data_IF_119218741174
#
_entry.id   IF_119218741174
#
_cell.length_a   1.000
_cell.length_b   1.000
_cell.length_c   1.000
_cell.angle_alpha   90.00
_cell.angle_beta   90.00
_cell.angle_gamma   90.00
#
_symmetry.space_group_name_H-M   'P 1'
#
loop_
_entity.id
_entity.type
_entity.pdbx_description
1 polymer ?
#
# COMPACT_ATOMS: atom_id res chain seq x y z
N UNK A 1 20.81 -1.54 -1.56
CA UNK A 1 19.35 -2.33 -1.69
C UNK A 1 19.36 -3.73 -2.25
N UNK A 2 18.43 -4.67 -1.89
CA UNK A 2 18.15 -6.12 -2.74
C UNK A 2 17.18 -5.66 -3.13
N UNK A 3 17.12 -6.37 -4.44
CA UNK A 3 15.31 -7.03 -4.69
C UNK A 3 15.89 -8.23 -5.16
N UNK A 4 14.72 -9.29 -5.05
CA UNK A 4 14.61 -10.43 -4.85
C UNK A 4 12.71 -11.10 -5.84
N UNK A 5 13.17 -11.72 -6.84
CA UNK A 5 11.45 -11.99 -7.25
C UNK A 5 11.68 -13.74 -7.68
N UNK A 6 9.96 -14.62 -7.17
CA UNK A 6 10.13 -15.94 -8.15
C UNK A 6 10.10 -15.73 -9.32
N UNK A 7 10.78 -16.45 -10.11
CA UNK A 7 10.02 -16.73 -11.72
C UNK A 7 9.79 -18.09 -11.89
N UNK A 8 8.80 -18.52 -12.73
CA UNK A 8 7.85 -19.31 -12.87
C UNK A 8 8.13 -20.13 -14.42
N UNK A 9 9.01 -20.34 -14.89
CA UNK A 9 8.79 -20.51 -16.05
C UNK A 9 7.65 -21.69 -17.17
N UNK A 10 7.94 -21.33 -18.36
CA UNK A 10 6.74 -22.44 -19.06
C UNK A 10 6.97 -23.56 -18.62
N UNK A 11 6.07 -24.76 -18.39
CA UNK A 11 5.66 -25.82 -17.96
C UNK A 11 4.91 -26.35 -19.06
N UNK A 12 5.43 -27.54 -19.55
CA UNK A 12 5.09 -28.65 -20.62
C UNK A 12 3.46 -28.94 -20.21
N UNK A 13 3.19 -29.09 -18.69
CA UNK A 13 2.14 -30.04 -18.39
C UNK A 13 1.13 -28.83 -17.37
N UNK A 14 1.58 -27.45 -17.29
CA UNK A 14 1.13 -26.42 -16.59
C UNK A 14 0.72 -25.04 -17.37
N UNK A 15 -0.14 -24.70 -17.07
CA UNK A 15 -0.34 -23.62 -17.85
C UNK A 15 -0.81 -22.40 -16.98
N UNK A 16 -1.37 -23.21 -16.10
CA UNK A 16 -2.23 -21.89 -15.14
C UNK A 16 -1.72 -22.50 -13.53
N UNK A 17 -2.20 -21.55 -12.61
CA UNK A 17 -1.88 -21.77 -10.92
C UNK A 17 -2.71 -21.05 -10.36
N UNK A 18 -2.81 -21.21 -9.09
CA UNK A 18 -3.85 -20.23 -8.35
C UNK A 18 -2.89 -20.70 -6.75
N UNK A 19 -2.28 -19.60 -6.85
CA UNK A 19 -1.55 -18.95 -5.61
C UNK A 19 -2.59 -19.29 -4.63
N UNK A 20 -2.16 -20.29 -3.12
CA UNK A 20 -2.60 -20.12 -2.13
C UNK A 20 -1.44 -19.39 -0.68
N UNK A 21 -0.23 -19.24 -0.91
CA UNK A 21 0.19 -18.59 -0.39
C UNK A 21 1.73 -18.12 -0.51
N UNK A 22 2.50 -17.24 -0.11
CA UNK A 22 4.01 -16.67 -0.28
C UNK A 22 4.44 -17.03 1.10
N UNK A 23 5.60 -17.87 0.94
CA UNK A 23 6.18 -18.61 2.13
C UNK A 23 7.50 -17.47 2.25
N UNK A 24 7.79 -16.23 2.17
CA UNK A 24 9.10 -15.24 2.17
C UNK A 24 8.88 -14.86 3.46
N UNK A 25 9.97 -14.96 3.66
CA UNK A 25 10.25 -14.47 5.64
C UNK A 25 11.28 -13.79 5.40
N UNK A 26 10.76 -12.34 6.16
CA UNK A 26 12.65 -11.78 6.72
C UNK A 26 12.88 -11.46 8.14
N UNK A 27 13.71 -12.35 8.34
CA UNK A 27 14.53 -12.39 9.43
C UNK A 27 15.08 -11.35 10.19
N UNK A 28 15.09 -10.54 11.28
CA UNK A 28 15.60 -9.80 11.82
C UNK A 28 16.56 -10.18 12.95
N UNK A 29 17.68 -9.35 13.00
CA UNK A 29 18.82 -10.15 13.92
C UNK A 29 18.58 -9.43 15.42
N UNK A 30 17.22 -8.55 15.78
CA UNK A 30 16.81 -8.35 17.11
C UNK A 30 15.42 -7.91 17.32
N UNK A 31 15.12 -6.77 18.22
CA UNK A 31 14.41 -6.19 18.59
C UNK A 31 14.59 -4.98 18.81
N UNK A 32 14.72 -4.66 17.22
CA UNK A 32 14.03 -2.96 16.53
C UNK A 32 13.29 -2.06 17.19
N UNK A 33 12.84 -0.72 16.57
CA UNK A 33 11.93 -0.33 16.22
C UNK A 33 11.25 -0.13 15.07
N UNK A 34 10.20 -0.66 15.13
CA UNK A 34 9.34 0.06 14.29
C UNK A 34 8.42 0.66 13.78
N UNK A 35 8.37 1.50 12.40
CA UNK A 35 7.13 2.69 12.30
C UNK A 35 6.43 1.97 10.84
N UNK A 36 5.13 1.44 11.55
CA UNK A 36 4.21 0.60 10.78
C UNK A 36 2.81 1.27 11.12
N UNK A 37 1.77 0.87 10.22
CA UNK A 37 0.78 0.83 10.12
C UNK A 37 0.05 -0.45 10.46
N UNK A 38 -1.52 -0.97 11.28
CA UNK A 38 -1.82 -1.96 11.19
C UNK A 38 -2.41 -2.84 9.55
N UNK A 39 -2.32 -4.06 9.18
CA UNK A 39 -2.47 -4.21 7.84
C UNK A 39 -3.86 -4.31 7.53
N UNK A 40 -4.42 -3.81 6.56
CA UNK A 40 -5.82 -4.01 6.48
C UNK A 40 -5.64 -3.90 4.76
N UNK A 41 -6.92 -4.84 4.19
CA UNK A 41 -6.92 -4.97 2.56
C UNK A 41 -7.54 -3.55 1.71
N UNK A 42 -8.32 -2.69 2.58
CA UNK A 42 -9.38 -1.66 1.58
C UNK A 42 -8.33 -0.58 1.90
N UNK A 43 -7.50 -0.15 2.99
CA UNK A 43 -7.22 1.18 3.05
C UNK A 43 -5.87 0.98 3.93
N UNK A 44 -5.35 1.55 4.16
CA UNK A 44 -3.45 2.13 4.71
C UNK A 44 -3.75 3.76 4.99
N UNK A 45 -4.82 4.32 5.57
CA UNK A 45 -5.46 5.62 6.46
C UNK A 45 -5.37 5.69 8.00
N UNK A 46 -4.25 5.06 8.55
CA UNK A 46 -4.39 4.08 9.93
C UNK A 46 -3.25 4.98 10.43
N UNK A 47 -3.36 5.75 11.50
CA UNK A 47 -1.97 6.35 12.21
C UNK A 47 -1.09 5.62 12.88
N UNK A 48 0.08 5.58 12.02
CA UNK A 48 1.68 5.23 12.81
C UNK A 48 1.93 4.59 14.20
N UNK A 49 1.91 3.83 14.01
CA UNK A 49 2.43 3.05 14.99
C UNK A 49 4.20 2.87 15.34
N UNK A 50 4.82 3.34 15.99
CA UNK A 50 6.07 3.24 17.01
C UNK A 50 6.52 2.49 18.43
N UNK A 51 7.25 1.47 17.76
CA UNK A 51 7.42 0.41 18.97
C UNK A 51 8.35 -0.37 18.65
N UNK A 52 8.78 -1.12 19.88
CA UNK A 52 9.91 -2.13 19.55
C UNK A 52 8.66 -3.06 18.79
N UNK A 53 10.20 -4.31 18.37
CA UNK A 53 9.17 -5.46 18.11
C UNK A 53 8.19 -6.16 18.59
N UNK A 54 8.55 -6.75 19.84
CA UNK A 54 8.05 -6.79 20.85
C UNK A 54 6.72 -6.53 21.57
N UNK A 55 6.79 -5.02 21.74
CA UNK A 55 5.87 -4.30 22.23
C UNK A 55 4.84 -3.79 20.93
N UNK A 56 4.88 -4.10 19.78
CA UNK A 56 4.36 -3.53 18.65
C UNK A 56 3.00 -4.01 18.84
N UNK A 57 2.54 -4.94 19.00
CA UNK A 57 1.03 -5.93 19.20
C UNK A 57 0.05 -4.88 20.01
N UNK A 58 0.94 -4.75 21.02
CA UNK A 58 -0.19 -3.76 22.16
C UNK A 58 -0.02 -2.73 22.15
N UNK A 59 0.91 -2.05 21.32
CA UNK A 59 0.92 -0.27 21.03
C UNK A 59 0.07 -0.32 20.04
N UNK A 60 -0.13 -1.15 18.95
CA UNK A 60 -0.96 -0.74 17.59
C UNK A 60 -2.99 -1.35 18.24
N UNK A 61 -2.51 -1.85 18.68
CA UNK A 61 -3.85 -2.20 19.06
C UNK A 61 -4.71 -1.49 20.24
N UNK A 62 -3.85 -1.14 21.14
CA UNK A 62 -3.97 0.36 21.87
C UNK A 62 -4.51 1.60 20.92
N UNK A 63 -3.63 1.93 19.77
CA UNK A 63 -3.95 2.83 18.57
C UNK A 63 -5.44 2.63 17.94
N UNK A 64 -5.63 1.61 17.78
CA UNK A 64 -6.75 1.10 17.21
C UNK A 64 -7.97 1.16 18.02
N UNK A 65 -8.21 1.01 19.46
CA UNK A 65 -9.49 0.79 20.07
C UNK A 65 -9.30 2.86 20.63
N UNK A 66 -7.97 3.18 20.88
CA UNK A 66 -8.44 5.12 21.01
C UNK A 66 -9.10 5.77 19.88
N UNK A 67 -9.04 5.22 18.48
CA UNK A 67 -9.21 6.05 17.23
C UNK A 67 -11.03 4.97 16.68
N UNK A 68 -11.25 4.27 17.51
CA UNK A 68 -12.51 3.10 17.57
C UNK A 68 -12.46 2.45 15.78
N UNK A 69 -11.36 2.26 15.59
CA UNK A 69 -10.97 1.87 14.49
C UNK A 69 -10.44 -0.23 14.46
N UNK A 70 -11.04 -0.83 13.34
CA UNK A 70 -10.64 -2.37 13.22
C UNK A 70 -9.91 -2.37 12.10
N UNK A 71 -8.89 -3.45 11.98
CA UNK A 71 -8.31 -3.41 10.83
C UNK A 71 -8.80 -4.98 10.41
N UNK A 72 -8.86 -5.11 9.04
CA UNK A 72 -9.10 -5.94 8.38
C UNK A 72 -8.68 -7.12 8.20
N UNK A 73 -7.05 -7.39 8.57
CA UNK A 73 -6.48 -8.38 8.09
C UNK A 73 -6.73 -9.25 9.01
N UNK A 74 -6.95 -11.05 8.71
CA UNK A 74 -7.11 -12.03 9.19
C UNK A 74 -5.74 -12.56 10.40
N UNK A 75 -4.86 -11.86 10.61
CA UNK A 75 -3.60 -11.70 11.31
C UNK A 75 -3.06 -10.71 11.52
N UNK A 76 -2.29 -10.94 12.88
CA UNK A 76 -1.31 -9.65 13.00
C UNK A 76 -0.32 -9.35 12.10
N UNK A 77 -0.72 -8.60 11.41
CA UNK A 77 0.16 -7.84 10.09
C UNK A 77 0.28 -6.42 9.92
N UNK A 78 1.54 -5.93 9.52
CA UNK A 78 1.85 -4.58 9.29
C UNK A 78 1.76 -4.69 7.80
N UNK A 79 1.43 -3.15 7.23
CA UNK A 79 1.24 -2.52 5.60
C UNK A 79 3.19 -2.81 5.60
N UNK A 80 2.86 -2.70 3.83
CA UNK A 80 4.55 -2.34 3.45
C UNK A 80 3.96 -0.96 2.72
N UNK A 81 4.94 0.26 2.38
CA UNK A 81 6.18 -0.21 3.10
C UNK A 81 6.27 0.16 4.57
N UNK A 82 7.68 -1.03 5.14
CA UNK A 82 7.88 -1.13 6.80
C UNK A 82 9.08 -0.40 6.93
N UNK A 83 8.67 0.36 7.82
CA UNK A 83 10.43 1.25 7.96
C UNK A 83 10.58 0.23 9.33
N UNK A 84 11.97 0.63 9.74
CA UNK A 84 12.50 -0.33 10.56
C UNK A 84 13.74 0.64 11.19
N UNK A 85 14.17 0.81 12.23
CA UNK A 85 15.69 1.33 12.55
C UNK A 85 15.87 0.34 13.59
N UNK A 86 17.08 -0.11 13.36
CA UNK A 86 17.79 -0.78 14.01
C UNK A 86 18.56 -0.43 15.14
N UNK A 87 18.97 -1.38 16.73
CA UNK A 87 19.57 -0.91 17.27
C UNK A 87 21.47 -0.10 17.37
N UNK A 88 21.58 -0.70 16.30
CA UNK A 88 22.85 0.03 16.07
C UNK A 88 22.51 1.02 15.00
N UNK A 89 21.61 1.48 14.54
CA UNK A 89 21.40 2.71 14.16
C UNK A 89 21.08 3.04 12.49
N UNK A 90 20.89 1.51 12.25
CA UNK A 90 20.73 1.35 10.78
C UNK A 90 18.73 2.02 10.57
N UNK A 91 18.93 2.19 9.28
CA UNK A 91 17.27 2.40 8.48
C UNK A 91 16.76 1.13 7.67
N UNK A 92 15.75 0.07 7.90
CA UNK A 92 15.74 -0.93 7.10
C UNK A 92 14.46 -0.72 6.24
N UNK A 93 14.32 -0.48 5.29
CA UNK A 93 12.79 -0.45 4.24
C UNK A 93 12.40 -2.11 3.77
N UNK A 94 11.42 -2.63 3.97
CA UNK A 94 10.60 -3.63 3.09
C UNK A 94 9.77 -3.01 2.42
N UNK A 95 9.84 -3.70 1.23
CA UNK A 95 9.10 -2.84 0.50
C UNK A 95 8.55 -4.32 -1.18
N UNK A 96 7.77 -4.03 -1.84
CA UNK A 96 7.70 -4.90 -3.01
C UNK A 96 7.80 -3.30 -4.29
N UNK A 97 8.12 -4.25 -5.44
CA UNK A 97 7.97 -3.21 -6.73
C UNK A 97 7.73 -3.96 -7.49
N UNK A 98 7.24 -3.53 -9.01
CA UNK A 98 6.56 -4.51 -10.28
C UNK A 98 5.23 -4.89 -9.64
N UNK A 99 4.34 -4.45 -8.82
CA UNK A 99 2.95 -5.23 -8.41
C UNK A 99 2.06 -5.44 -9.54
N UNK A 100 2.15 -6.53 -10.60
CA UNK A 100 1.41 -6.77 -11.38
C UNK A 100 0.82 -7.93 -11.58
N UNK A 101 -0.41 -8.12 -11.92
CA UNK A 101 -0.99 -9.56 -11.98
C UNK A 101 -0.85 -10.01 -10.82
N UNK A 102 -0.67 -9.87 -9.18
CA UNK A 102 -0.49 -10.60 -8.27
C UNK A 102 -0.62 -9.83 -7.20
N UNK A 103 -1.10 -10.74 -5.82
CA UNK A 103 -1.29 -10.04 -5.02
C UNK A 103 -0.65 -9.17 -4.00
N UNK A 104 -0.83 -8.07 -3.80
CA UNK A 104 -0.27 -6.89 -2.56
C UNK A 104 -0.02 -7.65 -1.17
N UNK A 105 0.80 -7.37 -0.87
CA UNK A 105 2.28 -8.12 0.49
C UNK A 105 2.14 -7.21 1.64
N UNK A 106 1.25 -7.88 2.64
CA UNK A 106 1.43 -7.40 3.65
C UNK A 106 2.78 -8.08 4.55
N UNK A 107 3.13 -7.59 5.84
CA UNK A 107 3.70 -8.50 6.31
C UNK A 107 2.98 -9.17 7.92
N UNK A 108 3.54 -10.64 8.09
CA UNK A 108 2.57 -10.97 9.09
C UNK A 108 4.22 -10.46 10.60
N UNK A 109 3.86 -10.48 11.52
CA UNK A 109 4.64 -10.48 12.70
C UNK A 109 4.95 -11.33 13.56
N UNK A 110 5.67 -12.01 13.68
CA UNK A 110 6.24 -12.88 14.80
C UNK A 110 7.10 -11.58 15.73
N UNK A 111 6.40 -11.18 16.67
CA UNK A 111 7.09 -10.64 17.87
C UNK A 111 7.91 -10.62 18.92
N UNK A 112 8.04 -12.01 18.42
CA UNK A 112 8.76 -13.51 19.61
C UNK A 112 10.23 -13.21 19.22
N UNK A 113 10.01 -13.88 17.59
CA UNK A 113 11.35 -14.32 16.80
C UNK A 113 11.60 -13.45 15.87
N UNK A 114 11.24 -12.13 16.30
CA UNK A 114 11.61 -11.01 15.25
C UNK A 114 11.47 -10.97 14.09
N UNK A 115 10.52 -11.59 13.50
CA UNK A 115 10.19 -12.67 12.24
C UNK A 115 9.07 -11.82 11.52
N UNK A 116 9.48 -11.18 10.28
CA UNK A 116 7.95 -11.11 9.45
C UNK A 116 8.16 -12.01 8.26
N UNK A 117 6.88 -12.59 7.83
CA UNK A 117 6.50 -13.48 6.84
C UNK A 117 5.22 -12.49 5.97
N UNK A 118 5.79 -12.98 4.51
CA UNK A 118 4.65 -12.33 3.55
C UNK A 118 3.47 -12.67 3.42
N UNK A 119 2.07 -12.14 3.88
CA UNK A 119 1.22 -12.12 4.28
C UNK A 119 0.13 -11.37 2.89
N UNK A 120 -0.20 -11.85 1.71
CA UNK A 120 -0.52 -11.64 0.33
C UNK A 120 -1.71 -11.07 0.87
N UNK A 121 -2.87 -10.28 0.34
CA UNK A 121 -3.89 -10.05 0.16
C UNK A 121 -4.79 -10.66 -0.29
N UNK A 122 -5.87 -11.81 0.38
CA UNK A 122 -6.96 -12.58 -0.06
C UNK A 122 -8.12 -11.92 -1.22
N UNK A 123 -8.19 -13.02 -2.46
CA UNK A 123 -9.94 -12.32 -2.53
C UNK A 123 -10.50 -13.32 -1.90
N UNK A 124 -12.21 -12.86 -2.06
CA UNK A 124 -13.03 -13.47 -1.56
C UNK A 124 -13.37 -14.92 -1.16
N UNK A 125 -12.45 -15.56 -2.05
CA UNK A 125 -12.11 -16.89 -1.95
C UNK A 125 -11.53 -17.43 -1.33
N UNK A 126 -10.57 -16.64 -0.35
CA UNK A 126 -9.07 -16.95 0.07
C UNK A 126 -7.88 -16.77 -0.75
N UNK A 127 -7.96 -16.99 -1.97
CA UNK A 127 -7.17 -17.38 -3.20
C UNK A 127 -6.13 -15.71 -3.16
N UNK A 128 -5.14 -16.25 -3.20
CA UNK A 128 -3.96 -14.96 -3.33
C UNK A 128 -3.72 -14.71 -4.93
N UNK A 129 -4.17 -15.17 -5.88
CA UNK A 129 -3.99 -15.26 -7.59
C UNK A 129 -3.75 -16.23 -8.44
N UNK A 130 -4.23 -16.16 -9.24
CA UNK A 130 -4.63 -16.91 -10.73
C UNK A 130 -3.85 -16.69 -11.75
N UNK A 131 -2.95 -17.37 -11.98
CA UNK A 131 -1.97 -16.43 -12.98
C UNK A 131 -1.78 -17.80 -14.11
N UNK A 132 -1.22 -17.10 -15.02
CA UNK A 132 -1.04 -17.87 -16.33
C UNK A 132 0.93 -18.02 -16.27
N UNK A 133 1.46 -18.90 -16.59
CA UNK A 133 2.65 -19.53 -17.07
C UNK A 133 2.90 -19.02 -18.45
N UNK A 134 3.86 -18.37 -19.16
CA UNK A 134 5.37 -18.32 -17.69
C UNK A 134 4.70 -16.80 -17.26
N UNK A 135 5.39 -16.68 -15.86
CA UNK A 135 5.61 -15.57 -14.97
C UNK A 135 6.35 -15.58 -13.92
N UNK A 136 6.52 -14.24 -13.52
CA UNK A 136 7.02 -13.79 -12.41
C UNK A 136 6.63 -13.06 -11.25
N UNK A 137 6.74 -13.54 -10.03
CA UNK A 137 6.37 -12.10 -8.90
C UNK A 137 6.92 -11.17 -8.90
N UNK A 138 6.16 -10.08 -8.28
CA UNK A 138 7.06 -8.90 -7.68
C UNK A 138 7.84 -9.12 -7.13
N UNK A 139 8.78 -7.99 -7.10
CA UNK A 139 10.29 -7.57 -6.57
C UNK A 139 9.46 -7.61 -5.23
N UNK A 140 10.44 -8.77 -4.23
CA UNK A 140 10.25 -8.05 -2.88
C UNK A 140 12.04 -7.15 -2.61
N UNK A 141 11.60 -6.35 -1.97
CA UNK A 141 13.00 -5.09 -1.41
C UNK A 141 12.99 -5.00 -0.60
N UNK A 142 14.42 -4.65 -0.24
CA UNK A 142 14.78 -4.54 0.96
C UNK A 142 16.08 -3.55 0.49
N UNK A 143 15.99 -2.41 1.23
CA UNK A 143 16.42 -0.96 1.38
C UNK A 143 17.15 -0.97 2.53
N UNK A 144 18.42 -0.49 2.63
CA UNK A 144 19.58 -0.69 4.27
C UNK A 144 20.10 0.88 3.97
N UNK A 145 20.13 1.48 5.18
CA UNK A 145 21.09 2.90 5.21
C UNK A 145 21.23 3.22 6.41
N UNK A 146 22.15 4.58 6.51
CA UNK A 146 22.41 4.56 8.00
C UNK A 146 21.90 5.81 7.86
N UNK A 147 21.10 6.53 7.00
CA UNK A 147 20.16 7.50 7.00
C UNK A 147 18.83 7.65 6.30
N UNK A 148 17.70 7.77 7.10
CA UNK A 148 16.62 7.60 6.45
C UNK A 148 16.25 8.30 5.36
N UNK A 149 17.14 9.68 5.35
CA UNK A 149 16.35 10.50 3.87
C UNK A 149 17.17 9.63 2.85
N UNK A 150 17.84 8.61 2.65
CA UNK A 150 18.22 7.99 1.90
C UNK A 150 17.65 7.01 1.34
N UNK A 151 16.88 6.29 2.19
CA UNK A 151 15.34 5.31 2.08
C UNK A 151 14.45 6.08 1.05
N UNK A 152 14.48 7.37 1.03
CA UNK A 152 13.45 7.81 0.56
C UNK A 152 13.66 8.40 -0.92
N UNK A 153 15.25 8.93 -0.78
CA UNK A 153 15.94 9.22 -2.26
C UNK A 153 16.14 8.00 -3.12
N UNK A 154 15.91 6.60 -2.48
CA UNK A 154 16.25 5.33 -3.12
C UNK A 154 15.58 5.06 -4.99
N UNK A 155 16.26 4.83 -5.70
CA UNK A 155 15.55 4.76 -6.69
C UNK A 155 15.33 2.75 -7.29
N UNK A 156 15.67 2.26 -6.04
CA UNK A 156 16.00 1.01 -6.28
C UNK A 156 14.64 0.37 -6.52
N UNK A 157 13.27 1.27 -6.41
CA UNK A 157 11.97 0.48 -6.52
C UNK A 157 11.54 0.92 -8.03
N UNK A 158 11.95 2.19 -8.61
CA UNK A 158 11.54 2.59 -9.79
C UNK A 158 12.42 1.74 -10.83
N UNK A 159 14.07 0.95 -10.96
CA UNK A 159 14.78 0.61 -11.68
C UNK A 159 14.03 -1.02 -11.60
N UNK A 160 13.52 -1.64 -10.76
CA UNK A 160 12.70 -3.32 -10.64
C UNK A 160 11.58 -2.89 -10.90
N UNK A 161 10.84 -1.46 -11.45
CA UNK A 161 9.54 -1.74 -12.56
C UNK A 161 10.06 -1.67 -13.79
N UNK A 162 9.23 -2.15 -15.19
CA UNK A 162 9.36 -1.56 -16.97
C UNK A 162 9.57 -0.30 -16.76
N UNK A 163 10.16 0.01 -17.48
CA UNK A 163 10.35 0.95 -18.11
C UNK A 163 9.08 1.97 -18.76
N UNK A 164 8.88 3.06 -18.13
CA UNK A 164 7.45 4.08 -19.21
C UNK A 164 7.00 3.47 -20.24
N UNK A 165 5.81 3.12 -20.70
CA UNK A 165 5.44 2.64 -22.08
C UNK A 165 5.14 3.91 -22.77
N UNK A 166 4.86 5.01 -22.56
CA UNK A 166 4.16 6.58 -22.65
C UNK A 166 5.50 6.92 -23.69
N UNK A 167 5.03 7.12 -24.83
CA UNK A 167 5.99 7.80 -25.53
C UNK A 167 6.12 9.63 -25.60
N UNK A 168 4.96 10.30 -24.83
CA UNK A 168 5.01 11.44 -24.68
C UNK A 168 4.33 11.70 -22.96
N UNK A 169 5.16 12.01 -22.16
CA UNK A 169 4.73 12.21 -20.76
C UNK A 169 4.75 14.15 -20.15
N UNK A 170 5.21 14.92 -21.55
CA UNK A 170 5.09 16.14 -20.78
C UNK A 170 4.23 17.05 -20.50
N UNK A 171 3.02 16.05 -20.48
CA UNK A 171 1.53 16.25 -20.13
C UNK A 171 1.91 16.47 -19.01
N UNK A 172 1.80 15.40 -17.98
CA UNK A 172 2.26 15.37 -16.65
C UNK A 172 2.98 16.27 -15.97
N UNK A 173 1.92 17.03 -14.89
CA UNK A 173 2.41 18.24 -14.31
C UNK A 173 1.86 17.98 -13.08
N UNK A 174 2.83 17.90 -12.13
CA UNK A 174 2.42 18.72 -10.92
C UNK A 174 1.46 19.65 -10.86
N UNK A 175 0.22 19.58 -10.14
CA UNK A 175 -0.72 20.52 -10.32
C UNK A 175 -1.63 20.65 -9.14
N UNK A 176 -2.25 22.07 -8.80
CA UNK A 176 -3.42 22.22 -7.54
C UNK A 176 -4.56 22.00 -8.45
N UNK A 177 -5.20 20.64 -7.64
CA UNK A 177 -6.77 20.88 -7.51
C UNK A 177 -7.94 21.11 -6.87
N UNK A 178 -8.93 21.05 -6.99
CA UNK A 178 -10.30 21.01 -6.16
C UNK A 178 -10.75 19.68 -6.04
N UNK A 179 -11.82 18.97 -5.11
CA UNK A 179 -12.24 17.89 -4.72
C UNK A 179 -13.54 17.51 -4.44
N UNK A 180 -14.77 17.20 -5.20
CA UNK A 180 -15.64 17.02 -4.83
C UNK A 180 -15.82 15.52 -3.97
N UNK A 181 -15.01 16.01 -2.79
CA UNK A 181 -15.06 15.00 -1.16
C UNK A 181 -15.34 15.36 0.28
N UNK A 182 -14.96 16.94 -0.30
CA UNK A 182 -15.01 17.39 1.31
C UNK A 182 -16.08 17.54 1.76
N UNK A 183 -17.39 18.56 1.19
CA UNK A 183 -18.22 18.37 1.57
C UNK A 183 -18.96 17.08 1.93
N UNK A 184 -18.66 15.92 1.36
CA UNK A 184 -18.96 14.71 2.15
C UNK A 184 -18.62 14.38 3.51
N UNK A 185 -17.04 14.82 3.58
CA UNK A 185 -16.92 14.55 5.00
C UNK A 185 -17.18 14.89 5.50
N UNK A 186 -17.45 16.59 5.58
CA UNK A 186 -18.20 17.38 6.65
C UNK A 186 -19.36 17.19 7.18
N UNK A 187 -20.02 16.19 6.25
CA UNK A 187 -21.52 15.60 6.25
C UNK A 187 -22.61 16.78 5.20
N UNK A 188 -21.95 18.09 4.71
CA UNK A 188 -23.10 18.78 4.41
C UNK A 188 -23.49 18.00 2.87
N UNK A 189 -22.48 17.51 2.36
CA UNK A 189 -23.13 16.63 1.12
C UNK A 189 -22.96 14.98 1.49
N UNK A 190 -23.33 13.68 0.86
CA UNK A 190 -23.81 12.16 1.02
C UNK A 190 -23.03 11.56 0.16
N UNK A 191 -21.91 10.69 0.93
CA UNK A 191 -21.33 9.54 -0.21
C UNK A 191 -22.32 8.90 -0.90
N UNK A 192 -23.50 8.42 0.07
CA UNK A 192 -24.46 7.42 -0.39
C UNK A 192 -24.98 7.86 -1.68
N UNK A 193 -25.91 7.26 -2.46
CA UNK A 193 -26.79 7.95 -3.68
C UNK A 193 -27.93 8.36 -3.01
N UNK A 194 -28.15 9.34 -2.87
CA UNK A 194 -29.70 10.26 -2.19
C UNK A 194 -29.42 11.71 -2.74
N UNK A 195 -30.54 12.23 -2.61
CA UNK A 195 -30.61 14.12 -2.92
C UNK A 195 -29.37 14.93 -2.17
N UNK A 196 -29.01 14.72 -1.52
CA UNK A 196 -27.65 15.39 -1.09
C UNK A 196 -26.38 14.26 -1.36
N UNK A 197 -26.51 13.52 -2.96
CA UNK A 197 -24.85 13.00 -3.06
C UNK A 197 -23.97 14.23 -3.60
N UNK A 198 -22.84 13.92 -3.22
CA UNK A 198 -21.88 15.18 -3.57
C UNK A 198 -21.54 15.10 -5.28
N UNK A 199 -21.30 13.25 -5.35
CA UNK A 199 -20.40 13.19 -6.81
C UNK A 199 -21.20 13.57 -7.72
N UNK A 200 -22.72 13.92 -8.32
CA UNK A 200 -23.28 14.57 -9.25
C UNK A 200 -22.70 15.62 -10.73
N UNK A 201 -22.93 15.58 -11.54
CA UNK A 201 -22.90 16.27 -12.60
C UNK A 201 -23.04 17.86 -12.40
N UNK A 202 -24.23 18.25 -11.78
CA UNK A 202 -24.51 19.39 -11.62
C UNK A 202 -23.09 19.57 -10.97
N UNK A 203 -22.68 18.89 -9.07
CA UNK A 203 -22.28 19.76 -8.63
C UNK A 203 -20.65 20.05 -8.39
N UNK A 204 -20.03 18.98 -9.57
CA UNK A 204 -18.72 18.34 -10.46
C UNK A 204 -19.35 19.98 -11.61
N UNK A 205 -20.05 20.75 -12.03
CA UNK A 205 -19.63 21.67 -13.20
C UNK A 205 -19.55 22.96 -11.81
N UNK A 206 -19.89 22.91 -10.71
CA UNK A 206 -19.76 23.79 -9.80
C UNK A 206 -17.88 24.07 -9.72
N UNK A 207 -17.58 22.99 -9.02
CA UNK A 207 -15.81 22.87 -8.83
C UNK A 207 -15.36 23.03 -10.01
N UNK A 208 -15.27 22.78 -11.11
CA UNK A 208 -14.89 23.29 -12.59
C UNK A 208 -14.96 24.32 -12.37
N UNK A 209 -15.97 24.75 -12.52
CA UNK A 209 -16.26 26.40 -13.13
C UNK A 209 -15.37 27.44 -11.86
N UNK A 210 -15.01 27.13 -10.22
CA UNK A 210 -14.70 27.43 -8.97
C UNK A 210 -13.34 27.46 -9.84
N UNK A 211 -12.55 26.37 -10.01
CA UNK A 211 -11.45 25.60 -10.68
C UNK A 211 -11.05 27.15 -11.51
N UNK A 212 -11.94 26.98 -12.42
CA UNK A 212 -11.65 27.92 -13.59
C UNK A 212 -11.30 29.40 -13.29
N UNK A 213 -12.28 29.96 -12.47
CA UNK A 213 -12.09 31.59 -12.02
C UNK A 213 -10.93 31.33 -11.03
N UNK A 214 -10.54 30.65 -10.45
CA UNK A 214 -9.30 30.46 -9.04
C UNK A 214 -7.89 30.27 -9.88
N UNK A 215 -7.60 29.62 -11.29
CA UNK A 215 -6.77 29.31 -11.80
C UNK A 215 -6.03 28.06 -11.40
N UNK A 216 -6.72 27.29 -10.84
CA UNK A 216 -6.65 25.80 -10.69
C UNK A 216 -7.21 24.94 -11.21
N UNK A 217 -5.65 23.79 -11.85
CA UNK A 217 -5.82 23.09 -13.33
C UNK A 217 -6.48 21.87 -13.12
N UNK A 218 -7.06 21.87 -11.79
CA UNK A 218 -7.25 19.97 -11.93
C UNK A 218 -8.96 20.27 -11.02
N UNK A 219 -9.82 19.22 -10.84
CA UNK A 219 -10.80 18.67 -10.07
C UNK A 219 -10.52 17.15 -10.15
N UNK A 220 -10.60 16.88 -9.15
CA UNK A 220 -11.25 15.49 -8.59
C UNK A 220 -12.19 14.96 -8.29
N UNK A 221 -12.99 14.34 -8.46
CA UNK A 221 -14.24 13.68 -8.09
C UNK A 221 -14.15 12.12 -7.98
N UNK A 222 -14.94 12.09 -6.26
CA UNK A 222 -14.72 10.88 -5.51
C UNK A 222 -16.56 10.72 -5.42
N UNK A 223 -16.71 9.25 -4.90
CA UNK A 223 -17.90 8.98 -4.70
C UNK A 223 -18.77 8.79 -6.17
N UNK A 224 -18.90 9.26 -7.46
CA UNK A 224 -19.42 8.89 -8.57
C UNK A 224 -19.54 7.18 -8.81
N UNK A 225 -18.50 6.17 -7.78
CA UNK A 225 -18.77 5.09 -8.03
C UNK A 225 -19.56 4.43 -7.03
N UNK A 226 -20.27 4.62 -6.17
CA UNK A 226 -20.50 4.43 -5.04
C UNK A 226 -22.27 3.86 -6.21
N UNK A 227 -22.62 2.55 -5.65
CA UNK A 227 -23.57 1.74 -6.52
C UNK A 227 -24.22 0.41 -5.50
#
# INVERSE_FOLDING_TARGET
GLGFRYELPEQKTMNYLTVKDELTEFNLTGNHTLYCIPGDYDTNEFAYTTAAISEVREAMERNLRKKGYEAKATSFTVQTPLMIKTTEGLYINIHEAALVDYSAMLLNVDDKEFNFSAHLTPDKLGKKGYLQLPLHTPWRTIMVSDDARSILASQLILNLNEPCKLEDTSWIKPMKYVGVWWGMHLGIESWVINDRHGATTENTKKYIDFAAANNIEGVLVEGWNQG
#
